data_IF_683504864505
#
_entry.id   IF_683504864505
#
_cell.length_a   1.000
_cell.length_b   1.000
_cell.length_c   1.000
_cell.angle_alpha   90.00
_cell.angle_beta   90.00
_cell.angle_gamma   90.00
#
_symmetry.space_group_name_H-M   'P 1'
#
loop_
_entity.id
_entity.type
_entity.pdbx_description
1 polymer ?
#
# COMPACT_ATOMS: atom_id res chain seq x y z
N UNK A 1 19.13 5.97 7.16
CA UNK A 1 17.78 6.07 7.27
C UNK A 1 16.97 5.20 6.80
N UNK A 2 17.54 3.85 6.10
CA UNK A 2 16.92 2.85 5.96
C UNK A 2 16.08 2.62 4.94
N UNK A 3 15.94 3.75 3.96
CA UNK A 3 15.30 3.40 2.71
C UNK A 3 15.85 3.07 1.90
N UNK A 4 15.60 1.94 1.16
CA UNK A 4 16.00 1.48 -0.25
C UNK A 4 15.82 2.30 -1.20
N UNK A 5 16.52 4.02 -1.43
CA UNK A 5 16.54 5.11 -2.57
C UNK A 5 16.86 4.27 -3.72
N UNK A 6 15.87 4.59 -4.53
CA UNK A 6 16.18 4.70 -5.53
C UNK A 6 16.22 5.72 -6.98
N UNK A 7 16.98 5.25 -7.95
CA UNK A 7 18.20 6.36 -8.33
C UNK A 7 17.02 7.84 -8.58
N UNK A 8 16.08 8.07 -8.78
CA UNK A 8 14.93 8.71 -8.47
C UNK A 8 15.16 9.38 -7.24
N UNK A 9 14.74 8.96 -6.19
CA UNK A 9 14.59 9.19 -4.83
C UNK A 9 16.52 10.04 -4.11
N UNK A 10 17.09 9.30 -4.67
CA UNK A 10 18.64 9.53 -5.16
C UNK A 10 19.00 11.31 -5.02
N UNK A 11 18.37 11.35 -6.89
CA UNK A 11 18.12 12.65 -7.48
C UNK A 11 17.42 13.60 -6.70
N UNK A 12 16.19 13.26 -5.92
CA UNK A 12 15.55 14.44 -5.40
C UNK A 12 16.43 14.84 -3.83
N UNK A 13 17.07 13.84 -3.01
CA UNK A 13 17.67 14.11 -2.35
C UNK A 13 19.14 14.90 -2.27
N UNK A 14 19.51 14.64 -3.67
CA UNK A 14 21.21 15.67 -3.74
C UNK A 14 20.50 16.74 -4.48
N UNK A 15 19.74 17.33 -4.80
CA UNK A 15 18.93 18.46 -5.48
C UNK A 15 18.71 19.43 -3.85
N UNK A 16 17.80 18.42 -3.09
CA UNK A 16 16.93 19.10 -2.15
C UNK A 16 18.20 19.31 -0.79
N UNK A 17 18.69 18.76 -0.68
CA UNK A 17 19.78 18.87 0.56
C UNK A 17 21.26 19.22 0.24
N UNK A 18 21.87 19.23 -0.85
CA UNK A 18 22.69 19.67 -2.06
C UNK A 18 23.29 20.54 -2.63
N UNK A 19 21.96 21.04 -3.74
CA UNK A 19 21.65 21.39 -4.83
C UNK A 19 22.25 20.61 -5.82
N UNK A 20 22.46 19.53 -5.72
CA UNK A 20 23.10 19.08 -7.13
C UNK A 20 22.10 18.38 -8.17
N UNK A 21 22.75 19.05 -8.75
CA UNK A 21 21.43 18.54 -10.55
C UNK A 21 22.35 17.55 -11.21
N UNK A 22 21.69 16.29 -11.28
CA UNK A 22 21.76 14.95 -12.11
C UNK A 22 20.96 14.73 -12.15
N UNK A 23 20.76 13.99 -13.75
CA UNK A 23 20.22 12.94 -14.28
C UNK A 23 20.23 11.42 -13.53
N UNK A 24 18.53 10.93 -13.18
CA UNK A 24 18.40 9.15 -12.81
C UNK A 24 19.03 8.31 -13.51
N UNK A 25 19.52 8.95 -14.67
CA UNK A 25 20.11 8.04 -15.49
C UNK A 25 21.53 7.55 -15.30
N UNK A 26 22.78 8.75 -14.60
CA UNK A 26 23.75 9.15 -14.47
C UNK A 26 23.67 8.49 -13.01
N UNK A 27 23.12 8.45 -12.44
CA UNK A 27 23.19 7.74 -10.73
C UNK A 27 22.48 6.50 -11.42
N UNK A 28 21.98 5.72 -11.84
CA UNK A 28 21.47 4.79 -12.26
C UNK A 28 22.50 3.51 -12.56
N UNK A 29 23.46 4.44 -13.35
CA UNK A 29 24.98 3.84 -14.24
C UNK A 29 25.43 4.59 -13.11
N UNK A 30 25.68 4.39 -12.09
CA UNK A 30 26.88 4.55 -11.20
C UNK A 30 26.50 3.55 -10.31
N UNK A 31 24.78 3.08 -9.35
CA UNK A 31 24.83 2.36 -9.05
C UNK A 31 24.72 0.91 -9.23
N UNK A 32 24.70 1.06 -10.45
CA UNK A 32 25.01 -0.37 -11.42
C UNK A 32 26.45 -0.95 -11.10
N UNK A 33 27.70 0.39 -11.68
CA UNK A 33 28.56 0.12 -11.72
C UNK A 33 29.55 0.18 -10.20
N UNK A 34 28.47 -0.05 -9.08
CA UNK A 34 28.89 -0.14 -7.61
C UNK A 34 28.24 -1.92 -7.34
N UNK A 35 27.79 -2.27 -8.35
CA UNK A 35 27.18 -3.40 -7.98
C UNK A 35 25.74 -3.24 -6.66
N UNK A 36 25.26 -2.34 -6.44
CA UNK A 36 24.39 -1.86 -5.55
C UNK A 36 22.80 -1.89 -6.33
N UNK A 37 22.46 -2.12 -7.90
CA UNK A 37 21.38 -2.34 -8.37
C UNK A 37 22.08 -3.30 -9.48
N UNK A 38 21.34 -5.08 -9.75
CA UNK A 38 21.57 -5.35 -10.66
C UNK A 38 20.04 -5.17 -12.10
N UNK A 39 20.78 -5.33 -12.84
CA UNK A 39 20.26 -5.26 -13.85
C UNK A 39 18.93 -6.37 -14.35
N UNK A 40 17.80 -5.89 -14.70
CA UNK A 40 16.33 -7.07 -14.33
C UNK A 40 16.43 -6.76 -16.03
N UNK A 41 16.73 -7.42 -16.56
CA UNK A 41 16.89 -7.09 -18.00
C UNK A 41 15.32 -7.60 -18.89
N UNK A 42 14.31 -8.50 -18.07
CA UNK A 42 13.35 -9.17 -18.21
C UNK A 42 12.09 -8.36 -17.94
N UNK A 43 12.55 -7.19 -16.96
CA UNK A 43 11.37 -6.18 -16.35
C UNK A 43 10.92 -5.67 -17.44
N UNK A 44 9.66 -5.18 -17.50
CA UNK A 44 8.95 -4.30 -18.94
C UNK A 44 9.14 -3.48 -18.86
N UNK A 45 9.30 -2.41 -19.82
CA UNK A 45 9.36 -0.71 -19.94
C UNK A 45 8.29 -0.41 -18.97
N UNK A 46 8.70 0.62 -18.63
CA UNK A 46 7.67 1.82 -17.81
C UNK A 46 6.50 2.18 -18.20
N UNK A 47 6.74 2.84 -19.60
CA UNK A 47 6.34 3.05 -20.94
C UNK A 47 4.98 1.76 -21.22
N UNK A 48 4.87 0.13 -21.00
CA UNK A 48 4.38 -0.62 -21.71
C UNK A 48 3.07 -0.64 -20.62
N UNK A 49 3.30 -0.04 -19.53
CA UNK A 49 2.30 -0.15 -18.48
C UNK A 49 0.76 1.12 -18.44
N UNK A 50 -0.19 0.06 -18.80
CA UNK A 50 -1.40 1.53 -18.65
C UNK A 50 -1.41 1.75 -17.27
N UNK A 51 -1.27 2.75 -16.87
CA UNK A 51 -1.59 3.43 -14.96
C UNK A 51 -2.83 3.84 -15.15
N UNK A 52 -3.71 3.38 -14.70
CA UNK A 52 -5.04 3.56 -13.95
C UNK A 52 -4.45 4.43 -12.66
N UNK A 53 -5.09 5.64 -12.70
CA UNK A 53 -4.61 6.54 -11.66
C UNK A 53 -5.99 7.46 -11.15
N UNK A 54 -6.74 7.55 -10.55
CA UNK A 54 -8.07 8.47 -10.22
C UNK A 54 -7.47 10.39 -10.01
N UNK A 55 -7.93 11.05 -10.72
CA UNK A 55 -7.87 12.15 -11.33
C UNK A 55 -7.84 13.10 -10.12
N UNK A 56 -8.21 12.75 -8.70
CA UNK A 56 -8.20 13.78 -7.81
C UNK A 56 -8.45 12.71 -6.59
N UNK A 57 -7.70 13.84 -5.61
CA UNK A 57 -7.67 12.98 -4.23
C UNK A 57 -8.98 12.58 -3.54
N UNK A 58 -9.42 11.67 -3.33
CA UNK A 58 -10.40 11.15 -2.17
C UNK A 58 -11.91 10.22 -3.60
N UNK A 59 -11.10 10.33 -4.77
CA UNK A 59 -11.97 9.72 -5.56
C UNK A 59 -11.95 8.38 -5.36
N UNK A 60 -10.80 7.97 -5.17
CA UNK A 60 -11.11 6.33 -4.95
C UNK A 60 -9.55 6.05 -3.86
N UNK A 61 -10.05 5.18 -3.02
CA UNK A 61 -9.02 4.73 -2.30
C UNK A 61 -8.85 3.18 -2.52
N UNK A 62 -7.79 2.20 -1.82
CA UNK A 62 -7.46 1.59 -2.46
C UNK A 62 -7.09 0.91 -0.69
N UNK A 63 -7.29 -0.40 -0.61
CA UNK A 63 -7.25 -1.45 0.59
C UNK A 63 -6.63 -2.80 0.00
N UNK A 64 -5.74 -2.89 0.98
CA UNK A 64 -4.90 -4.69 0.86
C UNK A 64 -4.88 -4.85 2.64
N UNK A 65 -4.43 -6.01 2.66
CA UNK A 65 -3.36 -6.48 3.88
C UNK A 65 -2.62 -7.16 3.67
N UNK A 66 -1.47 -7.35 4.74
CA UNK A 66 -0.19 -8.06 4.02
C UNK A 66 0.05 -8.67 5.63
N UNK A 67 1.14 -9.84 5.47
CA UNK A 67 1.72 -10.44 6.94
C UNK A 67 2.85 -9.83 7.05
N UNK A 68 3.03 -9.60 7.88
CA UNK A 68 4.60 -9.08 8.80
C UNK A 68 4.94 -9.77 9.99
N UNK A 69 6.50 -9.98 9.99
CA UNK A 69 7.03 -11.22 11.40
C UNK A 69 7.21 -10.17 12.23
N UNK A 70 6.54 -11.10 13.16
CA UNK A 70 6.66 -10.72 14.58
C UNK A 70 8.16 -11.54 15.20
N UNK A 71 8.68 -11.01 16.31
CA UNK A 71 9.96 -12.26 16.90
C UNK A 71 9.43 -13.46 17.74
N UNK A 72 8.38 -13.38 17.71
CA UNK A 72 7.40 -14.80 18.16
C UNK A 72 6.24 -14.63 17.64
N UNK A 73 5.57 -14.91 16.05
CA UNK A 73 4.65 -15.16 15.19
C UNK A 73 4.33 -14.08 14.11
N UNK A 74 3.16 -13.97 14.08
CA UNK A 74 2.72 -12.82 13.25
C UNK A 74 1.68 -11.94 12.73
N UNK A 75 1.48 -10.87 12.17
CA UNK A 75 0.45 -10.04 12.54
C UNK A 75 0.67 -9.84 10.80
N UNK A 76 -0.82 -9.21 10.99
CA UNK A 76 -1.42 -8.45 9.71
C UNK A 76 -1.39 -7.18 9.57
N UNK A 77 -0.61 -6.40 8.79
CA UNK A 77 -1.31 -5.25 8.42
C UNK A 77 -1.98 -4.56 7.43
N UNK A 78 -3.14 -4.09 7.86
CA UNK A 78 -4.20 -3.68 7.02
C UNK A 78 -3.55 -1.75 6.37
N UNK A 79 -3.73 -1.93 5.13
CA UNK A 79 -3.36 -0.27 4.88
C UNK A 79 -4.61 0.06 3.83
N UNK A 80 -5.03 1.46 4.12
CA UNK A 80 -5.78 2.25 3.45
C UNK A 80 -5.23 3.36 2.63
N UNK A 81 -4.65 3.60 1.22
CA UNK A 81 -3.82 4.12 0.52
C UNK A 81 -5.06 5.40 -0.78
N UNK A 82 -4.59 6.34 -0.59
CA UNK A 82 -5.54 7.27 -1.27
C UNK A 82 -4.58 7.09 -3.10
N UNK A 83 -5.65 6.59 -3.84
CA UNK A 83 -5.26 6.42 -5.27
C UNK A 83 -4.59 7.31 -5.74
N UNK A 84 -4.94 8.92 -5.91
CA UNK A 84 -4.08 9.69 -6.60
C UNK A 84 -2.91 10.01 -6.05
N UNK A 85 -3.51 10.45 -4.85
CA UNK A 85 -1.81 11.07 -3.98
C UNK A 85 -0.88 10.14 -3.33
N UNK A 86 -0.98 9.23 -3.41
CA UNK A 86 -0.79 7.56 -2.46
C UNK A 86 -0.36 7.82 -1.15
N UNK A 87 -1.03 8.66 -0.41
CA UNK A 87 -1.18 8.98 0.94
C UNK A 87 -1.83 7.61 1.41
N UNK A 88 -0.48 7.11 2.82
CA UNK A 88 -1.21 6.20 3.31
C UNK A 88 -2.21 7.10 4.57
N UNK A 89 -3.41 6.79 4.46
CA UNK A 89 -4.76 7.36 5.30
C UNK A 89 -4.85 6.74 6.70
N UNK A 90 -4.36 5.31 6.40
CA UNK A 90 -4.41 4.56 7.45
C UNK A 90 -3.79 3.17 7.34
N UNK A 91 -2.10 2.98 8.29
CA UNK A 91 -1.70 1.85 8.14
C UNK A 91 -2.08 0.97 9.36
N UNK A 92 -2.55 -0.10 9.60
CA UNK A 92 -2.56 -0.73 11.21
C UNK A 92 -2.44 -2.06 11.33
N UNK A 93 -1.61 -2.28 12.11
CA UNK A 93 -1.58 -3.60 13.06
C UNK A 93 -2.00 -3.95 13.37
N UNK A 94 -2.57 -5.62 13.76
CA UNK A 94 -3.62 -6.33 13.79
C UNK A 94 -2.82 -7.97 13.99
N UNK A 95 -3.54 -8.50 15.06
CA UNK A 95 -3.40 -10.58 15.09
C UNK A 95 -3.57 -10.77 14.36
N UNK A 96 -5.10 -10.48 13.63
CA UNK A 96 -5.63 -10.66 12.52
C UNK A 96 -6.28 -9.46 11.91
N UNK A 97 -6.94 -9.42 10.61
CA UNK A 97 -7.77 -8.50 10.05
C UNK A 97 -9.03 -9.00 9.90
N UNK A 98 -10.28 -8.56 11.00
CA UNK A 98 -11.13 -8.96 10.26
C UNK A 98 -12.19 -7.66 9.38
N UNK A 99 -13.62 -8.66 9.58
CA UNK A 99 -14.64 -7.22 8.59
C UNK A 99 -14.76 -5.88 9.27
N UNK A 100 -14.94 -6.24 10.71
CA UNK A 100 -15.44 -5.24 11.95
C UNK A 100 -13.90 -3.95 11.71
N UNK A 101 -12.78 -5.01 11.80
CA UNK A 101 -11.93 -3.73 11.57
C UNK A 101 -11.63 -2.92 10.52
N UNK A 102 -11.83 -3.99 9.42
CA UNK A 102 -12.09 -2.65 7.97
C UNK A 102 -12.82 -1.91 8.35
N UNK A 103 -14.14 -2.24 8.84
CA UNK A 103 -14.42 -1.33 8.66
C UNK A 103 -14.54 0.05 9.55
N UNK A 104 -13.54 0.05 10.70
CA UNK A 104 -13.57 0.62 11.81
C UNK A 104 -12.49 1.50 11.23
N UNK A 105 -11.50 1.13 10.88
CA UNK A 105 -10.62 2.09 9.85
C UNK A 105 -10.83 2.83 8.97
N UNK A 106 -11.44 2.39 8.41
CA UNK A 106 -12.26 3.11 7.38
C UNK A 106 -13.31 4.02 7.51
N UNK A 107 -14.16 3.85 8.21
CA UNK A 107 -14.95 4.98 8.79
C UNK A 107 -13.88 5.94 9.60
N UNK A 108 -12.63 5.91 10.48
CA UNK A 108 -11.84 6.39 11.01
C UNK A 108 -10.97 7.27 9.92
N UNK A 109 -10.34 6.71 9.47
CA UNK A 109 -9.91 7.80 7.92
C UNK A 109 -11.07 8.53 7.30
N UNK A 110 -12.61 7.93 6.92
CA UNK A 110 -13.42 8.79 6.13
C UNK A 110 -13.32 10.01 7.11
N UNK A 111 -13.95 9.90 8.68
CA UNK A 111 -13.94 10.98 9.66
C UNK A 111 -12.81 12.21 9.16
N UNK A 112 -11.58 11.37 9.60
CA UNK A 112 -10.14 12.58 9.26
C UNK A 112 -9.72 12.89 8.13
N UNK A 113 -10.38 12.45 6.91
CA UNK A 113 -9.86 12.92 5.37
C UNK A 113 -10.77 12.99 4.74
N UNK A 114 -11.96 12.62 5.08
CA UNK A 114 -13.03 12.91 3.93
C UNK A 114 -13.30 11.55 3.37
N UNK A 115 -14.51 11.24 3.31
CA UNK A 115 -14.78 9.69 2.74
C UNK A 115 -14.95 10.22 0.61
N UNK A 116 -13.92 8.50 0.37
CA UNK A 116 -13.98 8.60 -1.11
C UNK A 116 -15.57 8.02 -2.12
N UNK A 117 -15.14 9.03 -3.02
CA UNK A 117 -16.48 8.32 -4.24
C UNK A 117 -16.33 6.86 -4.15
N UNK A 118 -15.16 5.83 -4.34
CA UNK A 118 -15.09 4.59 -3.90
C UNK A 118 -13.92 3.98 -3.83
N UNK A 119 -14.15 2.60 -3.36
CA UNK A 119 -12.93 1.95 -2.70
C UNK A 119 -12.65 0.75 -3.77
N UNK A 120 -11.47 0.45 -4.18
CA UNK A 120 -11.02 -0.59 -4.55
C UNK A 120 -9.92 -1.67 -3.59
N UNK A 121 -10.69 -2.64 -3.72
CA UNK A 121 -9.78 -4.30 -2.87
C UNK A 121 -9.88 -5.42 -3.84
N UNK A 122 -8.98 -6.37 -3.43
CA UNK A 122 -9.19 -7.32 -3.61
C UNK A 122 -10.41 -8.38 -3.62
N UNK A 123 -10.28 -9.62 -4.03
CA UNK A 123 -11.36 -10.61 -3.59
C UNK A 123 -11.19 -11.50 -2.56
N UNK A 124 -10.59 -10.46 -1.12
CA UNK A 124 -10.35 -11.60 0.15
C UNK A 124 -11.97 -11.32 0.51
N UNK A 125 -11.94 -12.24 1.74
CA UNK A 125 -13.65 -12.57 2.26
C UNK A 125 -13.38 -11.37 2.83
N UNK A 126 -12.95 -10.72 3.59
CA UNK A 126 -12.95 -9.57 4.47
C UNK A 126 -13.38 -8.31 3.72
N UNK A 127 -13.17 -8.39 2.65
CA UNK A 127 -13.80 -7.19 1.75
C UNK A 127 -14.99 -7.51 0.65
N UNK A 128 -15.08 -8.80 0.59
CA UNK A 128 -16.25 -8.69 -0.28
C UNK A 128 -17.16 -10.14 0.16
N UNK A 129 -18.65 -10.78 0.10
CA UNK A 129 -18.97 -12.17 -0.18
C UNK A 129 -18.85 -12.63 -1.56
N UNK A 130 -18.94 -12.30 -2.28
CA UNK A 130 -18.67 -12.67 -4.04
C UNK A 130 -18.68 -13.88 -4.03
N UNK A 131 -17.14 -14.73 -3.49
CA UNK A 131 -17.00 -15.92 -3.72
C UNK A 131 -17.15 -16.95 -2.61
N UNK A 132 -18.39 -16.66 -1.68
CA UNK A 132 -18.75 -16.91 -0.35
C UNK A 132 -19.65 -18.31 -0.99
N UNK A 133 -19.74 -18.61 -2.18
CA UNK A 133 -20.47 -19.39 -2.58
C UNK A 133 -22.06 -19.64 -2.76
N UNK A 134 -22.58 -18.56 -2.73
CA UNK A 134 -24.12 -18.24 -2.67
C UNK A 134 -25.23 -18.36 -1.14
N UNK A 135 -23.83 -18.48 0.03
CA UNK A 135 -24.75 -18.75 1.36
C UNK A 135 -24.30 -17.01 1.85
N UNK A 136 -23.75 -15.70 1.21
CA UNK A 136 -23.64 -14.78 1.50
C UNK A 136 -24.64 -14.07 1.51
N UNK A 137 -25.00 -12.75 2.71
CA UNK A 137 -25.31 -11.85 2.18
C UNK A 137 -23.97 -10.46 1.98
N UNK A 138 -24.42 -9.43 2.36
CA UNK A 138 -23.05 -8.56 1.96
C UNK A 138 -22.55 -9.05 3.55
N UNK A 139 -20.62 -8.43 3.20
CA UNK A 139 -20.03 -8.41 4.34
C UNK A 139 -20.64 -7.24 5.09
N UNK A 140 -19.31 -6.53 6.25
CA UNK A 140 -19.53 -5.35 6.79
C UNK A 140 -19.03 -4.67 6.10
N UNK A 141 -17.94 -4.72 4.91
CA UNK A 141 -17.77 -3.30 4.31
C UNK A 141 -18.14 -2.70 3.65
N UNK A 142 -19.35 -3.87 2.79
CA UNK A 142 -20.13 -3.74 1.65
C UNK A 142 -21.53 -3.33 2.24
N UNK A 143 -21.39 -3.27 3.41
CA UNK A 143 -23.43 -2.53 3.90
C UNK A 143 -22.50 -1.40 4.32
N UNK A 144 -21.18 -1.33 4.78
CA UNK A 144 -21.04 0.36 5.37
C UNK A 144 -21.02 1.27 3.92
N UNK A 145 -20.04 0.49 2.68
CA UNK A 145 -20.32 1.16 1.72
C UNK A 145 -21.55 2.00 0.90
N UNK A 146 -22.44 0.72 0.97
CA UNK A 146 -23.49 0.81 0.60
C UNK A 146 -24.55 2.08 1.28
N UNK A 147 -24.67 1.88 2.55
CA UNK A 147 -24.83 3.11 3.39
C UNK A 147 -24.40 4.62 3.35
N UNK A 148 -23.00 4.70 2.63
CA UNK A 148 -22.35 5.62 2.64
C UNK A 148 -22.27 5.83 1.08
N UNK A 149 -23.25 5.38 0.32
CA UNK A 149 -23.23 5.72 -1.00
C UNK A 149 -22.06 5.63 -1.91
N UNK A 150 -21.27 4.81 -1.55
CA UNK A 150 -19.57 4.59 -1.96
C UNK A 150 -19.56 3.41 -2.56
N UNK A 151 -19.36 3.44 -4.19
CA UNK A 151 -18.98 2.23 -5.01
C UNK A 151 -17.73 1.71 -4.68
N UNK A 152 -18.20 0.21 -4.24
CA UNK A 152 -17.18 -0.74 -4.44
C UNK A 152 -16.43 -1.31 -5.56
N UNK A 153 -15.09 -1.35 -5.71
CA UNK A 153 -14.87 -1.94 -7.16
C UNK A 153 -14.20 -3.15 -6.13
N UNK A 154 -13.73 -4.31 -7.44
CA UNK A 154 -13.13 -5.44 -7.02
C UNK A 154 -12.07 -5.28 -8.05
N UNK A 155 -10.79 -6.04 -7.86
CA UNK A 155 -9.93 -6.10 -8.70
C UNK A 155 -10.37 -7.30 -9.54
N UNK A 156 -9.62 -7.21 -10.80
CA UNK A 156 -10.49 -8.40 -11.94
C UNK A 156 -9.07 -9.44 -11.32
N UNK A 157 -9.52 -10.84 -11.35
CA UNK A 157 -8.75 -11.89 -11.07
C UNK A 157 -7.70 -11.89 -11.92
N UNK A 158 -6.23 -12.40 -12.23
CA UNK A 158 -5.50 -12.67 -12.40
C UNK A 158 -4.96 -11.64 -13.50
N UNK A 159 -5.52 -9.66 -13.02
CA UNK A 159 -5.22 -8.86 -13.91
C UNK A 159 -4.01 -7.86 -11.79
N UNK A 160 -2.75 -8.23 -12.44
CA UNK A 160 -2.01 -7.52 -11.12
C UNK A 160 -1.87 -6.54 -11.19
N UNK A 161 -2.62 -5.78 -11.92
CA UNK A 161 -2.32 -4.25 -12.29
C UNK A 161 -3.12 -3.03 -11.01
N UNK A 162 -4.35 -3.84 -10.87
CA UNK A 162 -5.58 -2.95 -10.53
C UNK A 162 -4.97 -2.47 -8.80
N UNK A 163 -4.83 -3.84 -7.96
CA UNK A 163 -4.58 -2.76 -6.39
C UNK A 163 -2.84 -2.61 -6.55
N UNK A 164 -2.02 -2.13 -7.48
CA UNK A 164 -0.61 -2.88 -7.55
C UNK A 164 -0.34 -0.98 -6.70
N UNK A 165 -1.06 -0.27 -6.59
CA UNK A 165 -0.42 1.28 -5.59
C UNK A 165 -0.16 0.47 -4.42
N UNK A 166 -0.98 0.10 -3.77
CA UNK A 166 -1.35 -0.45 -1.87
C UNK A 166 -0.41 -1.47 -2.22
N UNK A 167 -0.37 -2.46 -2.95
CA UNK A 167 0.92 -3.93 -2.77
C UNK A 167 2.46 -2.92 -2.90
N UNK A 168 2.53 -2.06 -3.97
CA UNK A 168 4.20 -1.28 -4.41
C UNK A 168 4.20 -0.51 -2.93
N UNK A 169 3.42 0.10 -2.21
CA UNK A 169 3.24 0.61 -0.68
C UNK A 169 3.42 -0.68 -0.04
N UNK A 170 3.09 -1.04 0.20
CA UNK A 170 3.82 -2.46 1.10
C UNK A 170 4.81 -3.34 0.99
N UNK A 171 5.19 -3.05 -0.23
CA UNK A 171 6.51 -3.70 -0.28
C UNK A 171 7.36 -2.97 0.15
N UNK A 172 7.28 -1.30 0.16
CA UNK A 172 8.58 -0.42 0.71
C UNK A 172 8.16 -0.58 1.93
N UNK A 173 7.14 -0.94 2.83
CA UNK A 173 6.96 -1.06 3.99
C UNK A 173 7.65 -2.23 4.86
N UNK A 174 7.71 -3.47 3.92
CA UNK A 174 8.39 -4.35 4.23
C UNK A 174 9.52 -4.48 4.11
N UNK A 175 10.17 -4.11 3.04
CA UNK A 175 11.49 -3.49 3.02
C UNK A 175 12.35 -2.33 4.44
N UNK A 176 11.39 -1.52 4.57
CA UNK A 176 11.82 -1.03 5.78
C UNK A 176 11.44 -1.20 6.93
N UNK A 177 10.95 -2.23 7.15
CA UNK A 177 10.63 -2.70 8.66
C UNK A 177 11.63 -4.38 8.63
N UNK A 178 12.16 -4.36 7.52
CA UNK A 178 13.33 -5.68 6.73
C UNK A 178 14.50 -5.33 7.36
N UNK A 179 14.80 -3.67 7.55
CA UNK A 179 16.02 -3.29 7.56
C UNK A 179 16.08 -3.11 9.29
N UNK A 180 15.12 -3.23 10.33
CA UNK A 180 14.77 -3.12 11.60
C UNK A 180 14.92 -4.10 12.51
N UNK A 181 15.46 -4.41 13.33
CA UNK A 181 14.57 -5.63 14.62
C UNK A 181 13.14 -6.14 14.70
N UNK A 182 12.99 -7.35 14.26
CA UNK A 182 11.74 -7.44 14.51
C UNK A 182 10.57 -7.54 15.69
N UNK A 183 9.97 -6.92 15.86
CA UNK A 183 9.04 -6.04 16.87
C UNK A 183 8.84 -7.19 17.46
N UNK A 184 8.48 -7.24 18.81
CA UNK A 184 8.17 -8.13 19.84
C UNK A 184 6.72 -8.71 20.33
N UNK A 185 5.93 -7.29 20.02
CA UNK A 185 4.18 -7.29 19.37
C UNK A 185 3.24 -6.32 18.67
N UNK A 186 1.93 -6.38 18.75
CA UNK A 186 1.39 -6.16 17.73
C UNK A 186 1.60 -4.56 18.12
N UNK A 187 1.65 -3.89 19.44
CA UNK A 187 1.70 -2.32 19.62
C UNK A 187 3.12 -2.11 19.35
N UNK A 188 4.77 -3.06 19.41
CA UNK A 188 5.81 -2.44 19.17
C UNK A 188 5.56 -2.51 17.32
N UNK A 189 5.15 -3.07 16.62
CA UNK A 189 4.89 -3.31 15.31
C UNK A 189 4.21 -2.13 15.04
N UNK A 190 2.87 -1.50 15.65
CA UNK A 190 2.25 -0.24 15.36
C UNK A 190 2.92 0.71 15.48
N UNK A 191 3.97 0.91 16.12
CA UNK A 191 4.88 2.45 16.55
C UNK A 191 6.02 2.37 15.94
N UNK A 192 6.54 1.18 14.70
CA UNK A 192 7.35 1.24 13.63
C UNK A 192 6.28 2.01 12.32
N UNK A 193 4.96 1.47 12.37
CA UNK A 193 4.51 1.69 11.23
C UNK A 193 3.93 3.61 11.16
N UNK A 194 3.62 3.57 12.75
CA UNK A 194 3.34 5.35 12.97
C UNK A 194 5.00 6.12 12.69
N UNK A 195 5.89 5.37 12.53
CA UNK A 195 7.04 5.93 12.30
C UNK A 195 7.50 5.66 10.64
N UNK A 196 6.89 5.20 9.74
CA UNK A 196 7.10 4.84 8.40
C UNK A 196 6.37 6.07 7.55
N UNK A 197 4.72 6.40 8.09
CA UNK A 197 3.80 7.13 7.59
C UNK A 197 4.43 8.93 8.31
#
# INVERSE_FOLDING_TARGET
QGLDAGPATIVWHLQHHHGITVAAATVRRRLVAAGLIEPEPRKRPRSSYIRFQAELPNEMWQTDFTHCGLAHGQAEVLTWLDDHSRYALSVTAHVRVTGPIVVDTFTQSGADQGFPASVLSDNAMVYTTRFAGGRGGRNHLEVALVELGITQKHSRPNHPTTCGKVERFQQTLKKWLAARPAPDTIEALQALLDGFT
#
